data_IF_633127921536
#
_entry.id   IF_633127921536
#
_cell.length_a   1.000
_cell.length_b   1.000
_cell.length_c   1.000
_cell.angle_alpha   90.00
_cell.angle_beta   90.00
_cell.angle_gamma   90.00
#
_symmetry.space_group_name_H-M   'P 1'
#
loop_
_entity.id
_entity.type
_entity.pdbx_description
1 polymer ?
#
# COMPACT_ATOMS: atom_id res chain seq x y z
N UNK A 1 -10.21 8.51 3.70
CA UNK A 1 -8.51 9.07 4.07
C UNK A 1 -8.49 10.42 4.82
N UNK A 2 -9.87 11.43 3.72
CA UNK A 2 -9.12 12.79 4.85
C UNK A 2 -9.60 13.04 6.03
N UNK A 3 -10.49 11.86 6.96
CA UNK A 3 -10.71 11.93 8.15
C UNK A 3 -9.16 11.94 8.88
N UNK A 4 -8.73 10.99 8.66
CA UNK A 4 -7.62 10.47 9.33
C UNK A 4 -6.59 11.69 9.06
N UNK A 5 -6.16 11.83 7.92
CA UNK A 5 -5.12 12.94 7.60
C UNK A 5 -5.54 14.27 8.13
N UNK A 6 -6.84 14.84 8.64
CA UNK A 6 -7.28 15.76 9.58
C UNK A 6 -7.07 15.98 10.62
N UNK A 7 -7.09 14.63 11.35
CA UNK A 7 -6.32 14.17 12.75
C UNK A 7 -5.10 14.56 12.69
N UNK A 8 -4.40 13.52 12.12
CA UNK A 8 -3.17 13.97 12.01
C UNK A 8 -2.62 15.74 11.77
N UNK A 9 -3.41 16.21 11.05
CA UNK A 9 -2.69 18.06 11.20
C UNK A 9 -2.06 18.19 9.51
N UNK A 10 -2.22 17.15 8.93
CA UNK A 10 -1.98 17.23 7.58
C UNK A 10 -3.13 18.04 6.36
N UNK A 11 -4.42 17.71 6.37
CA UNK A 11 -5.69 18.51 6.20
C UNK A 11 -6.27 19.49 6.80
N UNK A 12 -6.79 20.32 6.96
CA UNK A 12 -6.97 21.59 7.63
C UNK A 12 -8.46 21.42 7.50
N UNK A 13 -9.18 21.10 7.03
CA UNK A 13 -11.05 20.26 6.94
C UNK A 13 -10.82 18.93 6.28
N UNK A 14 -11.61 18.46 6.55
CA UNK A 14 -12.34 16.81 5.79
C UNK A 14 -12.88 16.91 4.74
N UNK A 15 -13.29 18.10 4.76
CA UNK A 15 -14.15 18.14 3.72
C UNK A 15 -13.24 18.95 2.39
N UNK A 16 -12.11 19.08 2.27
CA UNK A 16 -11.90 20.05 1.30
C UNK A 16 -11.23 18.83 0.49
N UNK A 17 -11.18 19.16 -1.29
CA UNK A 17 -11.05 18.50 -2.52
C UNK A 17 -9.21 18.39 -2.53
N UNK A 18 -8.58 19.20 -1.61
CA UNK A 18 -7.62 18.81 -1.30
C UNK A 18 -6.86 17.54 -1.01
N UNK A 19 -7.61 16.40 -0.84
CA UNK A 19 -6.78 14.82 -1.07
C UNK A 19 -6.40 14.45 -2.35
N UNK A 20 -7.03 15.36 -3.44
CA UNK A 20 -6.19 14.83 -4.84
C UNK A 20 -4.91 15.70 -4.91
N UNK A 21 -4.41 16.19 -4.17
CA UNK A 21 -3.06 17.19 -4.56
C UNK A 21 -2.01 16.25 -3.22
N UNK A 22 -2.53 15.31 -2.73
CA UNK A 22 -1.48 14.29 -2.23
C UNK A 22 -1.77 12.82 -2.49
N UNK A 23 -2.79 12.80 -3.30
CA UNK A 23 -2.93 11.59 -4.39
C UNK A 23 -3.75 11.50 -5.66
N UNK A 24 -2.71 11.76 -6.62
CA UNK A 24 -3.21 12.18 -8.11
C UNK A 24 -3.89 10.91 -8.92
N UNK A 25 -4.01 9.96 -8.33
CA UNK A 25 -4.15 8.59 -8.93
C UNK A 25 -5.44 8.35 -8.73
N UNK A 26 -6.57 7.41 -9.34
CA UNK A 26 -7.39 6.44 -9.21
C UNK A 26 -7.19 5.51 -8.05
N UNK A 27 -8.44 4.93 -7.90
CA UNK A 27 -7.84 3.96 -6.50
C UNK A 27 -7.99 2.23 -7.08
N UNK A 28 -7.73 2.19 -8.46
CA UNK A 28 -7.48 0.80 -8.92
C UNK A 28 -7.79 1.11 -10.61
N UNK A 29 -7.74 -0.30 -10.87
CA UNK A 29 -7.94 -0.48 -12.30
C UNK A 29 -7.97 -1.76 -12.25
N UNK A 30 -8.65 -2.17 -13.65
CA UNK A 30 -9.04 -3.82 -14.01
C UNK A 30 -7.31 -4.30 -14.01
N UNK A 31 -7.40 -5.78 -13.93
CA UNK A 31 -6.57 -6.89 -14.00
C UNK A 31 -6.16 -7.78 -14.94
N UNK A 32 -5.45 -8.10 -15.42
CA UNK A 32 -5.88 -9.43 -15.91
C UNK A 32 -4.47 -9.95 -16.78
N UNK A 33 -4.81 -10.29 -18.33
CA UNK A 33 -3.48 -10.37 -18.91
C UNK A 33 -2.82 -9.11 -19.00
N UNK A 34 -2.98 -8.34 -19.32
CA UNK A 34 -2.39 -6.80 -19.04
C UNK A 34 -2.35 -6.37 -17.66
N UNK A 35 -1.50 -5.27 -16.93
CA UNK A 35 -1.22 -4.89 -16.11
C UNK A 35 -2.46 -4.18 -15.76
N UNK A 36 -3.15 -2.35 -16.61
CA UNK A 36 -3.70 -2.37 -16.89
C UNK A 36 -4.77 -2.94 -18.17
N UNK A 37 -5.32 -4.11 -17.77
CA UNK A 37 -6.33 -4.22 -18.34
C UNK A 37 -7.77 -3.87 -18.59
N UNK A 38 -8.30 -4.02 -19.70
CA UNK A 38 -9.97 -3.40 -20.45
C UNK A 38 -9.63 -2.05 -19.57
N UNK A 39 -8.76 -1.33 -20.41
CA UNK A 39 -8.94 0.28 -20.34
C UNK A 39 -10.27 1.43 -21.08
N UNK A 40 -10.69 0.38 -21.72
CA UNK A 40 -11.88 0.76 -22.97
C UNK A 40 -13.01 0.61 -21.69
N UNK A 41 -13.60 -0.24 -20.53
CA UNK A 41 -14.52 -0.30 -19.88
C UNK A 41 -14.53 0.92 -18.96
N UNK A 42 -15.49 1.68 -18.70
CA UNK A 42 -15.91 2.93 -17.63
C UNK A 42 -15.92 1.98 -16.36
N UNK A 43 -15.22 2.87 -15.24
CA UNK A 43 -14.91 2.64 -13.83
C UNK A 43 -16.30 2.83 -12.96
N UNK A 44 -17.31 3.42 -13.86
CA UNK A 44 -18.62 3.81 -13.36
C UNK A 44 -19.28 2.23 -13.60
N UNK A 45 -18.91 1.33 -14.62
CA UNK A 45 -19.60 -0.72 -14.77
C UNK A 45 -19.74 -0.76 -13.64
N UNK A 46 -21.02 -1.37 -13.26
CA UNK A 46 -20.77 -2.35 -12.03
C UNK A 46 -19.90 -3.33 -11.81
N UNK A 47 -19.51 -3.59 -11.05
CA UNK A 47 -18.66 -4.62 -11.05
C UNK A 47 -19.52 -6.28 -10.64
N UNK A 48 -18.77 -6.95 -11.49
CA UNK A 48 -19.49 -8.76 -11.99
C UNK A 48 -18.57 -9.94 -11.48
N UNK A 49 -19.13 -10.88 -10.86
CA UNK A 49 -17.94 -12.11 -10.74
C UNK A 49 -17.14 -11.97 -11.74
N UNK A 50 -16.20 -12.92 -11.30
CA UNK A 50 -15.10 -12.98 -11.89
C UNK A 50 -14.06 -11.84 -12.71
N UNK A 51 -14.37 -10.57 -12.43
CA UNK A 51 -13.80 -9.63 -12.68
C UNK A 51 -12.69 -9.24 -11.25
N UNK A 52 -11.45 -9.11 -11.98
CA UNK A 52 -9.96 -9.06 -10.78
C UNK A 52 -9.78 -7.37 -11.38
N UNK A 53 -9.89 -6.69 -10.06
CA UNK A 53 -9.39 -5.47 -9.63
C UNK A 53 -8.50 -5.03 -8.62
N UNK A 54 -7.25 -3.90 -8.97
CA UNK A 54 -6.77 -3.53 -7.63
C UNK A 54 -7.61 -2.12 -7.22
N UNK A 55 -7.08 -2.25 -5.73
CA UNK A 55 -7.28 -1.76 -4.89
C UNK A 55 -5.99 -1.05 -4.28
N UNK A 56 -5.61 0.46 -4.34
CA UNK A 56 -4.35 0.89 -4.45
C UNK A 56 -4.67 2.65 -3.75
N UNK A 57 -4.87 2.56 -2.78
CA UNK A 57 -4.99 3.70 -1.75
C UNK A 57 -3.81 4.29 -1.43
N UNK A 58 -3.68 5.34 -1.74
CA UNK A 58 -1.79 5.97 -1.57
C UNK A 58 -2.27 7.68 -0.86
N UNK A 59 -1.06 7.93 -0.32
CA UNK A 59 -0.80 9.18 0.31
C UNK A 59 0.55 9.68 -0.07
N UNK A 60 0.65 10.72 -0.69
CA UNK A 60 2.05 11.39 -1.34
C UNK A 60 2.07 12.74 -0.50
N UNK A 61 2.96 12.95 0.25
CA UNK A 61 3.03 14.66 0.89
C UNK A 61 4.58 15.12 0.43
N UNK A 62 4.83 16.02 -0.59
CA UNK A 62 5.73 16.43 -0.98
C UNK A 62 6.71 17.49 0.36
N UNK A 63 7.98 17.28 0.39
CA UNK A 63 8.34 17.99 1.27
C UNK A 63 7.95 19.33 1.61
N UNK A 64 8.20 20.24 0.54
CA UNK A 64 7.69 21.63 0.18
C UNK A 64 6.12 22.00 1.22
N UNK A 65 5.38 21.30 1.14
CA UNK A 65 4.02 20.95 1.80
C UNK A 65 4.22 21.66 3.33
N UNK A 66 2.98 22.82 3.57
CA UNK A 66 2.83 23.13 4.81
C UNK A 66 2.54 22.23 6.17
N UNK A 67 2.56 21.11 6.64
CA UNK A 67 2.12 20.14 7.42
C UNK A 67 3.36 19.89 8.09
N UNK A 68 2.93 19.25 9.59
CA UNK A 68 3.61 18.88 10.28
C UNK A 68 5.06 18.13 10.13
N UNK A 69 6.58 18.26 9.92
CA UNK A 69 7.65 18.29 9.72
C UNK A 69 7.79 16.60 9.13
N UNK A 70 7.17 15.81 10.71
CA UNK A 70 7.33 14.48 10.63
C UNK A 70 7.03 13.52 9.23
N UNK A 71 6.27 14.21 8.88
CA UNK A 71 5.45 13.80 7.80
C UNK A 71 5.63 14.12 6.12
N UNK A 72 6.49 15.37 5.99
CA UNK A 72 7.15 15.92 5.25
C UNK A 72 8.37 15.00 4.27
N UNK A 73 7.68 14.38 2.52
CA UNK A 73 8.52 13.93 1.64
C UNK A 73 8.17 12.34 2.25
N UNK A 74 7.36 11.70 3.02
CA UNK A 74 6.30 10.62 3.01
C UNK A 74 4.91 10.51 1.69
N UNK A 75 5.79 9.21 0.72
CA UNK A 75 4.99 8.54 0.25
C UNK A 75 4.67 7.14 0.32
N UNK A 76 3.24 6.87 0.72
CA UNK A 76 2.70 5.46 1.22
C UNK A 76 1.60 5.06 0.17
N UNK A 77 1.48 3.91 -0.54
CA UNK A 77 0.88 3.27 -0.95
C UNK A 77 0.71 1.59 -0.79
N UNK A 78 -0.50 1.05 -0.50
CA UNK A 78 -1.16 -0.30 -0.04
C UNK A 78 -1.53 -0.97 -1.03
N UNK A 79 -1.42 -1.76 -1.94
CA UNK A 79 -1.90 -2.15 -3.07
C UNK A 79 -2.66 -3.83 -2.62
N UNK A 80 -3.72 -4.40 -2.94
CA UNK A 80 -3.96 -5.65 -3.32
C UNK A 80 -4.86 -5.98 -4.71
N UNK A 81 -4.47 -6.84 -4.68
CA UNK A 81 -5.58 -7.84 -5.88
C UNK A 81 -6.86 -8.15 -5.52
N UNK A 82 -7.95 -7.79 -6.06
CA UNK A 82 -9.04 -8.35 -5.27
C UNK A 82 -10.11 -9.22 -6.73
N UNK A 83 -10.38 -10.28 -6.12
CA UNK A 83 -11.34 -10.87 -7.13
C UNK A 83 -12.84 -10.26 -6.83
N UNK A 84 -13.87 -10.37 -7.47
CA UNK A 84 -15.14 -10.12 -7.16
C UNK A 84 -15.79 -11.33 -7.32
N UNK A 85 -16.61 -12.11 -6.30
CA UNK A 85 -17.38 -12.89 -6.68
C UNK A 85 -18.54 -13.22 -6.36
N UNK A 86 -19.59 -14.11 -6.53
CA UNK A 86 -21.03 -14.32 -6.42
C UNK A 86 -22.01 -13.63 -4.94
N UNK A 87 -20.92 -13.80 -4.29
CA UNK A 87 -21.07 -12.95 -2.89
C UNK A 87 -20.47 -12.05 -1.99
N UNK A 88 -19.41 -10.90 -2.49
CA UNK A 88 -18.56 -10.75 -2.43
C UNK A 88 -17.40 -10.56 -3.06
N UNK A 89 -16.38 -10.71 -2.34
CA UNK A 89 -14.51 -10.42 -3.35
C UNK A 89 -13.90 -11.32 -2.23
N UNK A 90 -12.80 -11.86 -2.84
CA UNK A 90 -11.59 -12.59 -2.84
C UNK A 90 -10.18 -11.86 -2.89
N UNK A 91 -9.38 -11.77 -2.30
CA UNK A 91 -8.04 -11.01 -1.43
C UNK A 91 -6.98 -11.86 -2.29
N UNK A 92 -6.96 -11.96 -3.73
CA UNK A 92 -5.41 -12.74 -3.76
C UNK A 92 -4.34 -12.59 -3.14
N UNK A 93 -4.10 -11.67 -3.08
CA UNK A 93 -2.22 -11.00 -2.14
C UNK A 93 -2.87 -11.20 -0.97
N UNK A 94 -3.86 -11.48 -0.21
CA UNK A 94 -4.10 -11.76 1.22
C UNK A 94 -3.23 -11.97 2.53
N UNK A 95 -2.06 -13.19 1.48
CA UNK A 95 -1.14 -13.59 2.20
C UNK A 95 -0.18 -12.56 2.75
N UNK A 96 0.09 -11.32 1.71
CA UNK A 96 1.20 -10.51 2.11
C UNK A 96 1.23 -9.65 3.42
N UNK A 97 1.86 -9.53 4.07
CA UNK A 97 2.30 -8.83 5.28
C UNK A 97 2.26 -6.84 4.94
N UNK A 98 0.84 -6.50 5.56
CA UNK A 98 0.77 -5.19 5.60
C UNK A 98 0.37 -4.33 6.74
N UNK A 99 0.04 -5.20 7.81
CA UNK A 99 0.07 -4.68 9.02
C UNK A 99 1.13 -4.47 9.75
N UNK A 100 1.44 -3.22 10.38
CA UNK A 100 2.52 -3.07 10.79
C UNK A 100 3.59 -4.06 11.63
N UNK A 101 3.11 -4.68 12.58
CA UNK A 101 3.35 -5.39 13.55
C UNK A 101 3.88 -6.87 12.48
N UNK A 102 3.14 -7.17 11.21
CA UNK A 102 3.59 -8.50 10.40
C UNK A 102 5.30 -7.70 9.66
N UNK A 103 4.91 -6.68 9.13
CA UNK A 103 6.07 -5.49 8.32
C UNK A 103 7.13 -5.84 9.38
N UNK A 104 6.96 -5.19 10.60
CA UNK A 104 8.30 -4.98 11.72
C UNK A 104 8.80 -6.43 12.38
N UNK A 105 7.67 -7.63 12.72
CA UNK A 105 8.28 -9.06 12.57
C UNK A 105 9.14 -9.12 11.74
N UNK A 106 8.64 -9.31 10.17
CA UNK A 106 9.70 -9.77 9.23
C UNK A 106 10.92 -8.86 8.90
N UNK A 107 10.92 -7.80 9.35
CA UNK A 107 12.07 -6.80 9.48
C UNK A 107 13.19 -7.21 10.59
N UNK A 108 12.95 -7.57 11.71
CA UNK A 108 13.35 -7.81 12.81
C UNK A 108 13.88 -9.37 13.07
N UNK A 109 12.91 -10.11 12.16
CA UNK A 109 13.73 -11.72 11.63
C UNK A 109 14.68 -11.59 10.82
N UNK A 110 14.44 -11.14 9.60
CA UNK A 110 15.57 -10.96 9.13
C UNK A 110 16.95 -10.43 9.33
N UNK A 111 16.93 -8.89 9.91
CA UNK A 111 18.07 -8.85 11.16
C UNK A 111 18.37 -9.84 11.78
N UNK A 112 18.04 -10.77 12.53
CA UNK A 112 18.40 -11.60 13.08
C UNK A 112 19.31 -13.11 12.71
N UNK A 113 18.96 -13.03 11.27
CA UNK A 113 19.00 -14.32 10.17
C UNK A 113 20.66 -13.62 9.80
N UNK A 114 20.78 -12.38 9.40
CA UNK A 114 22.44 -11.82 8.85
C UNK A 114 23.18 -11.98 10.09
N UNK A 115 22.80 -11.84 11.21
CA UNK A 115 23.40 -11.55 12.58
C UNK A 115 24.05 -13.30 12.88
N UNK A 116 23.05 -14.15 12.74
CA UNK A 116 23.69 -15.59 12.66
C UNK A 116 24.54 -15.96 11.62
N UNK A 117 24.25 -15.72 10.49
CA UNK A 117 25.15 -15.63 9.65
C UNK A 117 26.84 -15.79 9.69
N UNK A 118 26.91 -14.26 10.59
CA UNK A 118 28.27 -13.65 10.39
C UNK A 118 29.24 -14.32 11.76
N UNK A 119 27.94 -15.21 12.35
CA UNK A 119 28.53 -16.16 13.81
C UNK A 119 29.73 -17.26 13.36
N UNK A 120 28.72 -17.76 11.62
CA UNK A 120 29.42 -18.85 11.81
C UNK A 120 30.81 -19.18 10.98
N UNK A 121 30.35 -18.15 10.24
CA UNK A 121 31.62 -17.34 9.44
C UNK A 121 33.14 -17.70 10.31
N UNK A 122 33.26 -16.89 11.51
CA UNK A 122 34.14 -16.89 12.05
C UNK A 122 34.50 -18.34 12.69
N UNK A 123 33.81 -18.79 13.32
CA UNK A 123 34.15 -20.46 13.78
C UNK A 123 35.34 -20.96 12.62
N UNK A 124 34.10 -21.29 11.71
CA UNK A 124 35.29 -22.25 10.56
C UNK A 124 36.86 -21.37 10.04
N UNK A 125 37.21 -20.23 10.32
CA UNK A 125 38.60 -19.61 10.19
C UNK A 125 39.32 -20.03 11.09
N UNK A 126 38.87 -20.27 12.50
CA UNK A 126 39.49 -20.56 13.63
C UNK A 126 40.16 -22.15 14.22
N UNK A 127 40.31 -22.83 12.52
CA UNK A 127 40.60 -23.83 12.59
C UNK A 127 42.08 -24.55 11.93
#
# INVERSE_FOLDING_TARGET
MCKGLTEIGVLKDSKSNSYHELNPTAIGHYLGMDVHDSSTISCDCPLKPGVVITIEPGVYIPSVFDVPERYRGIGIRIEDEVLITETGYEVLTGSMPKEIKHIESLLNNYSRGLGMENQNTMEAAST
#
